data_IF_961921393737
#
_entry.id   IF_961921393737
#
_cell.length_a   1.000
_cell.length_b   1.000
_cell.length_c   1.000
_cell.angle_alpha   90.00
_cell.angle_beta   90.00
_cell.angle_gamma   90.00
#
_symmetry.space_group_name_H-M   'P 1'
#
loop_
_entity.id
_entity.type
_entity.pdbx_description
1 polymer ?
#
# COMPACT_ATOMS: atom_id res chain seq x y z
N UNK A 1 -6.05 -20.20 -25.42
CA UNK A 1 -7.02 -19.69 -25.05
C UNK A 1 -7.39 -19.82 -23.46
N UNK A 2 -7.71 -21.41 -23.36
CA UNK A 2 -8.37 -21.51 -21.86
C UNK A 2 -7.72 -20.63 -21.07
N UNK A 3 -6.20 -20.74 -20.95
CA UNK A 3 -5.10 -20.21 -19.70
C UNK A 3 -5.49 -18.55 -20.08
N UNK A 4 -5.14 -18.00 -20.72
CA UNK A 4 -5.93 -16.83 -20.86
C UNK A 4 -7.45 -16.21 -20.59
N UNK A 5 -8.11 -17.18 -20.87
CA UNK A 5 -9.46 -16.70 -20.29
C UNK A 5 -9.51 -16.85 -18.50
N UNK A 6 -8.97 -17.86 -18.06
CA UNK A 6 -8.63 -17.81 -16.26
C UNK A 6 -8.18 -16.74 -15.83
N UNK A 7 -7.27 -16.32 -16.28
CA UNK A 7 -6.18 -14.79 -16.12
C UNK A 7 -7.17 -13.81 -15.94
N UNK A 8 -7.74 -13.62 -17.19
CA UNK A 8 -8.91 -12.39 -17.91
C UNK A 8 -9.90 -12.33 -16.79
N UNK A 9 -10.16 -13.61 -15.85
CA UNK A 9 -11.28 -14.07 -15.63
C UNK A 9 -12.58 -13.86 -16.37
N UNK A 10 -12.63 -14.56 -17.46
CA UNK A 10 -13.63 -14.25 -18.05
C UNK A 10 -14.25 -15.40 -18.28
N UNK A 11 -15.39 -15.51 -18.45
CA UNK A 11 -16.35 -17.20 -18.65
C UNK A 11 -17.18 -17.47 -20.19
N UNK A 12 -16.99 -16.32 -20.68
CA UNK A 12 -17.34 -16.29 -22.35
C UNK A 12 -16.51 -16.38 -23.22
N UNK A 13 -16.62 -17.22 -24.40
CA UNK A 13 -15.51 -17.20 -25.44
C UNK A 13 -15.21 -16.18 -26.09
N UNK A 14 -16.52 -15.82 -26.44
CA UNK A 14 -16.98 -14.20 -26.92
C UNK A 14 -16.08 -13.09 -26.78
N UNK A 15 -16.18 -13.09 -26.02
CA UNK A 15 -15.64 -11.63 -25.09
C UNK A 15 -13.89 -11.56 -25.18
N UNK A 16 -13.36 -13.12 -24.89
CA UNK A 16 -11.95 -13.02 -25.28
C UNK A 16 -11.66 -12.19 -27.01
N UNK A 17 -12.40 -13.01 -27.75
CA UNK A 17 -12.54 -12.40 -29.23
C UNK A 17 -12.25 -11.57 -29.44
N UNK A 18 -13.19 -10.78 -28.09
CA UNK A 18 -13.56 -8.94 -28.91
C UNK A 18 -12.89 -8.10 -28.12
N UNK A 19 -12.01 -8.62 -27.15
CA UNK A 19 -10.70 -7.81 -26.12
C UNK A 19 -9.53 -8.08 -26.94
N UNK A 20 -9.48 -9.11 -27.76
CA UNK A 20 -8.34 -8.94 -28.82
C UNK A 20 -8.24 -8.52 -30.13
N UNK A 21 -9.22 -8.61 -30.57
CA UNK A 21 -9.86 -7.54 -31.75
C UNK A 21 -9.67 -5.91 -31.24
N UNK A 22 -10.74 -5.46 -30.16
CA UNK A 22 -9.75 -4.05 -29.88
C UNK A 22 -8.74 -3.49 -29.81
N UNK A 23 -8.03 -4.54 -29.06
CA UNK A 23 -6.54 -3.84 -28.31
C UNK A 23 -5.52 -3.79 -29.87
N UNK A 24 -5.98 -5.20 -31.35
CA UNK A 24 -5.12 -5.08 -32.43
C UNK A 24 -5.50 -3.89 -32.67
N UNK A 25 -6.71 -3.19 -32.97
CA UNK A 25 -6.87 -2.17 -33.54
C UNK A 25 -6.71 -0.56 -32.77
N UNK A 26 -6.86 -0.87 -31.72
CA UNK A 26 -5.68 0.36 -30.91
C UNK A 26 -3.90 0.83 -30.96
N UNK A 27 -3.50 -0.40 -32.05
CA UNK A 27 -2.47 -0.97 -32.11
C UNK A 27 -1.83 -1.21 -30.43
N UNK A 28 -2.68 -1.71 -29.56
CA UNK A 28 -2.27 -1.97 -27.88
C UNK A 28 -1.47 -4.04 -27.77
N UNK A 29 -1.81 -4.57 -29.20
CA UNK A 29 -1.21 -5.91 -29.39
C UNK A 29 -1.30 -6.59 -30.53
N UNK A 30 -0.27 -7.45 -30.50
CA UNK A 30 -0.35 -8.56 -31.13
C UNK A 30 -0.17 -9.67 -30.95
N UNK A 31 -0.21 -10.77 -32.19
CA UNK A 31 -0.48 -11.89 -31.63
C UNK A 31 0.27 -12.74 -33.28
N UNK A 32 1.25 -13.73 -32.75
CA UNK A 32 2.30 -14.27 -33.88
C UNK A 32 1.96 -15.75 -33.50
N UNK A 33 1.68 -16.48 -34.72
CA UNK A 33 1.38 -18.11 -34.82
C UNK A 33 2.75 -18.25 -35.08
N UNK A 34 3.21 -19.37 -34.17
CA UNK A 34 4.48 -19.99 -33.82
C UNK A 34 4.88 -21.16 -34.89
N UNK A 35 3.14 -22.00 -34.98
CA UNK A 35 3.49 -23.31 -36.04
C UNK A 35 2.59 -24.41 -35.39
N UNK A 36 1.89 -25.35 -36.10
CA UNK A 36 1.16 -26.52 -35.33
C UNK A 36 1.81 -26.76 -33.76
N UNK A 37 0.61 -27.13 -33.61
CA UNK A 37 0.78 -27.67 -31.64
C UNK A 37 1.47 -27.00 -30.44
N UNK A 38 1.96 -25.72 -31.28
CA UNK A 38 2.40 -24.58 -30.56
C UNK A 38 1.93 -23.68 -29.83
N UNK A 39 1.80 -22.85 -29.04
CA UNK A 39 1.09 -21.72 -28.25
C UNK A 39 1.31 -20.75 -29.47
N UNK A 40 0.27 -19.16 -29.27
CA UNK A 40 0.47 -18.22 -30.15
C UNK A 40 1.70 -17.37 -29.44
N UNK A 41 2.39 -16.24 -29.53
CA UNK A 41 3.02 -15.85 -28.61
C UNK A 41 2.18 -14.31 -28.85
N UNK A 42 2.26 -13.91 -27.64
CA UNK A 42 1.19 -12.59 -27.50
C UNK A 42 2.06 -11.59 -26.57
N UNK A 43 2.39 -10.20 -27.08
CA UNK A 43 2.75 -9.23 -27.40
C UNK A 43 2.17 -7.66 -26.89
N UNK A 44 2.36 -7.07 -25.56
CA UNK A 44 1.43 -6.21 -25.56
C UNK A 44 2.67 -4.63 -25.82
N UNK A 45 1.85 -3.86 -26.47
CA UNK A 45 2.33 -2.64 -26.43
C UNK A 45 2.60 -1.54 -25.82
N UNK A 46 3.13 -0.68 -25.78
CA UNK A 46 2.41 0.92 -25.09
C UNK A 46 1.56 1.40 -25.52
N UNK A 47 0.98 2.69 -24.66
CA UNK A 47 0.22 3.50 -26.09
C UNK A 47 0.89 4.70 -25.97
N UNK A 48 0.60 5.14 -27.39
CA UNK A 48 1.33 6.26 -27.70
C UNK A 48 0.15 7.40 -26.48
N UNK A 49 1.32 8.19 -26.31
CA UNK A 49 0.72 9.51 -25.69
C UNK A 49 1.07 11.03 -26.46
N UNK A 50 0.13 11.68 -26.79
CA UNK A 50 0.55 13.43 -27.61
C UNK A 50 0.51 14.27 -26.43
N UNK A 51 0.83 15.18 -26.87
CA UNK A 51 0.83 16.51 -26.28
C UNK A 51 -0.63 16.63 -25.10
N UNK A 52 -1.41 16.74 -26.09
CA UNK A 52 -3.11 16.91 -25.58
C UNK A 52 -3.26 15.95 -24.55
N UNK A 53 -2.57 14.65 -24.47
CA UNK A 53 -3.37 13.07 -23.20
C UNK A 53 -2.25 13.56 -21.92
N UNK A 54 -1.31 14.39 -22.12
CA UNK A 54 -0.01 14.60 -21.08
C UNK A 54 -0.92 16.38 -20.61
N UNK A 55 -1.59 17.00 -21.37
CA UNK A 55 -2.38 18.16 -20.67
C UNK A 55 -4.04 17.43 -19.76
N UNK A 56 -4.61 16.77 -20.53
CA UNK A 56 -5.82 16.46 -19.67
C UNK A 56 -5.28 15.45 -18.81
N UNK A 57 -4.37 14.49 -18.88
CA UNK A 57 -3.80 13.52 -17.65
C UNK A 57 -3.29 14.34 -16.13
N UNK A 58 -2.57 15.52 -16.86
CA UNK A 58 -2.18 16.53 -15.84
C UNK A 58 -3.63 17.36 -14.66
N UNK A 59 -4.13 17.34 -15.73
CA UNK A 59 -5.81 18.34 -15.43
C UNK A 59 -6.58 17.62 -14.50
N UNK A 60 -7.01 16.14 -14.86
CA UNK A 60 -7.56 14.63 -14.02
C UNK A 60 -6.54 14.51 -12.84
N UNK A 61 -5.22 14.62 -12.64
CA UNK A 61 -4.23 14.63 -11.64
C UNK A 61 -4.49 15.45 -10.84
N UNK A 62 -4.60 16.87 -11.14
CA UNK A 62 -4.56 18.06 -10.50
C UNK A 62 -5.58 19.13 -9.97
N UNK A 63 -6.84 18.37 -10.76
CA UNK A 63 -8.23 18.89 -10.64
C UNK A 63 -9.00 18.34 -8.88
N UNK A 64 -8.26 19.09 -7.97
CA UNK A 64 -8.85 18.85 -6.90
C UNK A 64 -10.37 19.20 -7.13
N UNK A 65 -11.43 17.92 -7.53
CA UNK A 65 -12.48 18.11 -6.89
C UNK A 65 -12.38 18.69 -5.59
N UNK A 66 -13.13 20.54 -5.86
CA UNK A 66 -13.80 20.71 -4.61
C UNK A 66 -15.18 19.78 -4.13
N UNK A 67 -14.30 18.33 -3.46
CA UNK A 67 -15.57 17.19 -2.70
C UNK A 67 -15.59 18.05 -1.63
N UNK A 68 -17.03 19.13 -1.92
CA UNK A 68 -17.99 18.85 -0.65
C UNK A 68 -18.00 17.85 0.04
N UNK A 69 -16.98 17.99 0.91
CA UNK A 69 -16.69 17.36 2.03
C UNK A 69 -17.95 16.66 2.65
N UNK A 70 -19.21 16.15 2.41
CA UNK A 70 -20.01 15.54 3.32
C UNK A 70 -18.92 14.31 4.28
N UNK A 71 -18.03 14.17 4.04
CA UNK A 71 -17.32 13.70 4.96
C UNK A 71 -17.03 14.45 6.26
N UNK A 72 -17.52 14.41 7.18
CA UNK A 72 -17.49 15.23 8.54
C UNK A 72 -16.26 16.15 8.55
N UNK A 73 -16.48 16.77 9.07
CA UNK A 73 -15.12 17.80 9.57
C UNK A 73 -14.27 17.80 10.35
N UNK A 74 -12.81 17.68 9.98
CA UNK A 74 -12.21 16.99 10.70
C UNK A 74 -11.61 18.24 12.02
N UNK A 75 -12.71 18.98 12.50
CA UNK A 75 -12.75 19.81 13.38
C UNK A 75 -13.39 19.07 14.57
N UNK A 76 -14.21 17.77 14.44
CA UNK A 76 -14.39 17.01 14.87
C UNK A 76 -12.98 15.63 15.74
N UNK A 77 -12.11 15.52 15.42
CA UNK A 77 -10.70 15.13 15.38
C UNK A 77 -9.60 15.51 16.26
N UNK A 78 -9.87 16.80 16.16
CA UNK A 78 -9.20 17.80 17.36
C UNK A 78 -9.72 18.37 18.59
N UNK A 79 -9.91 17.63 19.16
CA UNK A 79 -9.74 17.85 21.26
C UNK A 79 -9.98 16.51 22.34
N UNK A 80 -8.99 15.75 21.75
CA UNK A 80 -9.07 14.46 23.04
C UNK A 80 -7.51 14.09 23.60
N UNK A 81 -6.84 15.33 23.82
CA UNK A 81 -5.54 14.91 24.01
C UNK A 81 -5.27 15.81 25.82
N UNK A 82 -6.54 15.91 26.28
CA UNK A 82 -6.00 16.01 28.19
C UNK A 82 -6.97 15.83 29.29
N UNK A 83 -8.06 14.97 29.08
CA UNK A 83 -9.24 14.08 29.65
C UNK A 83 -8.84 12.98 30.76
N UNK A 84 -8.07 12.93 31.74
CA UNK A 84 -8.36 12.36 32.74
C UNK A 84 -9.87 11.44 33.06
N UNK A 85 -10.15 10.31 32.32
CA UNK A 85 -10.83 9.16 32.63
C UNK A 85 -12.40 9.00 33.44
N UNK A 86 -12.62 10.51 34.15
CA UNK A 86 -13.60 9.95 35.56
C UNK A 86 -14.78 11.54 35.20
N UNK A 87 -14.99 11.56 34.23
CA UNK A 87 -16.04 12.66 34.35
C UNK A 87 -16.27 13.12 32.76
N UNK A 88 -17.17 12.55 32.06
CA UNK A 88 -17.88 12.50 30.80
C UNK A 88 -19.49 13.10 31.30
N UNK A 89 -19.28 14.20 30.73
CA UNK A 89 -20.83 15.03 30.81
C UNK A 89 -21.34 14.64 29.46
N UNK A 90 -22.76 13.98 29.32
CA UNK A 90 -23.07 13.19 28.24
C UNK A 90 -23.80 15.05 27.43
N UNK A 91 -23.05 15.15 26.39
CA UNK A 91 -23.31 16.33 25.46
C UNK A 91 -24.04 15.59 24.55
N UNK A 92 -25.62 15.69 24.04
CA UNK A 92 -26.78 15.15 23.44
C UNK A 92 -26.01 15.66 21.67
N UNK A 93 -25.90 14.44 20.95
CA UNK A 93 -26.00 14.92 19.48
C UNK A 93 -27.36 15.44 18.76
N UNK A 94 -26.96 16.34 18.48
CA UNK A 94 -28.27 17.37 17.88
C UNK A 94 -27.81 17.25 16.05
N UNK A 95 -28.37 16.08 15.43
CA UNK A 95 -28.31 16.62 14.15
C UNK A 95 -28.88 17.23 13.45
N UNK A 96 -28.52 18.27 12.60
CA UNK A 96 -29.28 18.93 11.77
C UNK A 96 -30.71 18.13 10.75
N UNK A 97 -31.56 18.43 11.13
CA UNK A 97 -32.97 18.12 10.68
C UNK A 97 -33.25 18.51 9.09
N UNK A 98 -32.26 18.15 8.30
CA UNK A 98 -32.37 18.84 6.68
C UNK A 98 -32.21 17.81 5.68
N UNK A 99 -33.37 17.49 5.14
CA UNK A 99 -32.81 16.45 3.91
C UNK A 99 -33.21 14.87 4.12
N UNK A 100 -34.53 14.47 4.90
CA UNK A 100 -35.24 13.25 4.75
C UNK A 100 -35.39 12.75 3.71
N UNK A 101 -34.69 12.05 2.80
CA UNK A 101 -35.20 11.18 1.85
C UNK A 101 -36.53 10.32 2.56
N UNK A 102 -38.05 10.59 1.55
CA UNK A 102 -38.95 9.97 1.84
C UNK A 102 -38.88 8.42 1.47
N UNK A 103 -38.89 7.43 2.32
CA UNK A 103 -38.63 6.03 2.21
C UNK A 103 -39.94 5.55 2.91
N UNK A 104 -41.32 5.07 2.85
CA UNK A 104 -42.13 4.61 3.20
C UNK A 104 -41.92 3.14 4.41
N UNK A 105 -41.53 3.52 5.71
CA UNK A 105 -41.62 2.48 6.62
C UNK A 105 -42.57 1.66 6.44
N UNK A 106 -42.45 0.35 6.13
CA UNK A 106 -42.83 -0.94 6.21
C UNK A 106 -43.17 -0.89 7.81
N UNK A 107 -44.17 -0.70 8.40
CA UNK A 107 -44.44 -1.24 9.83
C UNK A 107 -44.47 -2.72 9.94
N UNK A 108 -43.65 -3.32 10.77
CA UNK A 108 -43.80 -4.81 11.16
C UNK A 108 -43.75 -4.70 12.66
N UNK A 109 -45.09 -4.86 13.41
CA UNK A 109 -45.29 -4.83 14.76
C UNK A 109 -44.17 -5.90 15.80
N UNK A 110 -44.28 -5.08 16.65
CA UNK A 110 -43.23 -5.51 18.00
C UNK A 110 -44.30 -7.30 18.64
N UNK A 111 -43.05 -7.99 18.55
CA UNK A 111 -43.60 -9.52 19.04
C UNK A 111 -42.64 -9.30 20.17
N UNK A 112 -43.23 -9.35 21.57
CA UNK A 112 -42.35 -9.82 21.90
C UNK A 112 -42.87 -11.83 22.48
N UNK A 113 -41.84 -12.45 22.49
CA UNK A 113 -41.86 -13.62 22.60
C UNK A 113 -41.08 -14.22 23.98
N UNK A 114 -41.31 -14.82 24.98
CA UNK A 114 -41.17 -15.09 25.68
C UNK A 114 -40.14 -16.26 26.05
N UNK A 115 -39.43 -16.24 27.12
CA UNK A 115 -38.24 -17.35 27.54
C UNK A 115 -38.61 -18.52 27.16
N UNK A 116 -37.97 -19.61 26.88
CA UNK A 116 -38.23 -21.01 27.01
C UNK A 116 -36.63 -21.85 27.22
N UNK A 117 -36.54 -21.82 28.13
CA UNK A 117 -35.01 -22.21 28.49
C UNK A 117 -34.98 -23.94 28.75
N UNK A 118 -34.29 -24.35 27.70
CA UNK A 118 -33.81 -25.84 27.79
C UNK A 118 -32.47 -26.21 27.98
N UNK A 119 -32.60 -26.14 29.38
CA UNK A 119 -31.65 -27.04 30.13
C UNK A 119 -31.67 -28.32 30.34
N UNK A 120 -30.58 -29.09 29.73
CA UNK A 120 -30.56 -30.68 30.50
C UNK A 120 -29.04 -31.46 29.86
N UNK A 121 -28.18 -31.00 30.62
CA UNK A 121 -28.84 -31.72 32.21
C UNK A 121 -27.05 -31.85 32.85
N UNK A 122 -27.38 -31.85 34.47
CA UNK A 122 -26.64 -31.96 35.38
C UNK A 122 -25.52 -32.93 35.07
N UNK A 123 -24.64 -32.97 36.15
CA UNK A 123 -24.15 -32.57 37.71
C UNK A 123 -23.19 -32.31 38.61
N UNK A 124 -23.31 -32.01 39.67
CA UNK A 124 -22.89 -32.56 40.72
C UNK A 124 -21.21 -31.32 41.23
N UNK A 125 -21.69 -30.41 42.27
CA UNK A 125 -20.93 -30.17 43.14
C UNK A 125 -19.79 -29.34 43.40
N UNK A 126 -19.91 -28.01 44.04
CA UNK A 126 -19.11 -27.40 44.71
C UNK A 126 -17.57 -27.75 44.98
N UNK A 127 -16.42 -26.67 44.74
CA UNK A 127 -15.56 -26.25 45.18
C UNK A 127 -14.85 -24.69 44.64
N UNK A 128 -13.73 -23.89 45.24
CA UNK A 128 -13.70 -22.96 45.10
C UNK A 128 -12.47 -22.74 44.07
N UNK A 129 -12.82 -22.51 43.05
CA UNK A 129 -11.52 -22.24 42.17
C UNK A 129 -11.60 -20.94 41.25
N UNK A 130 -11.22 -19.99 41.14
CA UNK A 130 -10.94 -18.50 40.70
C UNK A 130 -10.68 -18.62 38.91
N UNK A 131 -11.64 -18.30 38.73
CA UNK A 131 -11.64 -18.51 37.03
C UNK A 131 -11.38 -16.99 36.34
N UNK A 132 -9.70 -16.59 36.50
CA UNK A 132 -9.81 -15.76 35.70
C UNK A 132 -10.05 -16.16 34.14
N UNK A 133 -11.46 -15.75 33.57
CA UNK A 133 -11.70 -16.11 32.13
C UNK A 133 -10.91 -15.03 31.31
N UNK A 134 -9.26 -15.32 30.89
CA UNK A 134 -9.05 -14.49 29.83
C UNK A 134 -9.59 -14.27 28.76
N UNK A 135 -9.81 -13.16 28.64
CA UNK A 135 -9.80 -11.91 27.38
C UNK A 135 -9.08 -12.45 26.34
N UNK A 136 -9.48 -12.88 25.27
CA UNK A 136 -8.54 -13.90 24.19
C UNK A 136 -8.97 -13.58 22.93
N UNK A 137 -9.74 -12.52 22.53
CA UNK A 137 -10.19 -11.81 21.37
C UNK A 137 -9.15 -10.80 21.05
N UNK A 138 -8.22 -9.98 21.60
CA UNK A 138 -7.32 -9.18 20.97
C UNK A 138 -6.32 -9.38 20.24
N UNK A 139 -6.10 -10.88 20.15
CA UNK A 139 -4.40 -10.91 19.26
C UNK A 139 -4.64 -10.93 17.49
N UNK A 140 -5.93 -11.24 17.37
CA UNK A 140 -6.46 -11.27 15.65
C UNK A 140 -6.48 -10.15 15.40
N UNK A 141 -7.06 -8.99 15.99
CA UNK A 141 -7.11 -7.65 15.59
C UNK A 141 -6.35 -7.05 15.42
N UNK A 142 -5.14 -6.96 16.76
CA UNK A 142 -4.38 -5.88 16.32
C UNK A 142 -3.17 -7.04 15.09
N UNK A 143 -3.15 -8.06 15.24
CA UNK A 143 -2.34 -8.78 13.64
C UNK A 143 -2.86 -7.90 12.54
N UNK A 144 -4.03 -7.82 12.49
CA UNK A 144 -4.37 -7.79 11.31
C UNK A 144 -4.48 -5.94 10.82
N UNK A 145 -4.72 -5.24 11.98
CA UNK A 145 -4.70 -3.68 11.78
C UNK A 145 -3.32 -3.36 11.60
N UNK A 146 -2.59 -4.05 12.05
CA UNK A 146 -0.79 -3.58 11.85
C UNK A 146 -0.50 -3.80 10.16
N UNK A 147 -0.72 -5.46 9.48
CA UNK A 147 -0.71 -5.72 8.33
C UNK A 147 -1.28 -4.35 7.53
N UNK A 148 -2.75 -4.24 7.60
CA UNK A 148 -2.94 -3.35 6.88
C UNK A 148 -2.21 -1.62 6.98
N UNK A 149 -2.17 -1.72 7.99
CA UNK A 149 -0.81 -0.43 8.19
C UNK A 149 0.09 -0.51 7.27
N UNK A 150 0.79 -1.65 7.72
CA UNK A 150 1.94 -2.01 6.49
C UNK A 150 1.98 -1.59 5.33
N UNK A 151 0.68 -2.35 4.91
CA UNK A 151 0.62 -2.61 3.26
C UNK A 151 0.21 -0.92 2.74
N UNK A 152 -0.45 -0.10 3.37
CA UNK A 152 -0.73 1.16 3.52
C UNK A 152 0.28 2.03 3.32
N UNK A 153 1.37 1.92 4.43
CA UNK A 153 3.13 2.71 4.38
C UNK A 153 4.03 2.59 3.49
N UNK A 154 3.69 1.02 3.19
CA UNK A 154 4.40 0.57 2.05
C UNK A 154 4.22 0.58 1.05
N UNK A 155 2.95 0.80 0.26
CA UNK A 155 2.70 1.45 -0.67
C UNK A 155 3.97 2.05 -1.77
N UNK A 156 3.71 2.26 -2.54
CA UNK A 156 4.86 2.62 -3.85
C UNK A 156 6.51 2.44 -3.37
N UNK A 157 6.17 1.45 -2.64
CA UNK A 157 7.90 1.46 -2.62
C UNK A 157 8.15 -0.15 -3.97
N UNK A 158 9.13 -0.14 -4.04
CA UNK A 158 9.83 -1.35 -5.19
C UNK A 158 9.25 -2.99 -4.30
N UNK A 159 8.81 -3.55 -5.02
CA UNK A 159 8.30 -5.30 -4.21
C UNK A 159 9.82 -5.40 -3.00
N UNK A 160 11.09 -5.59 -3.04
CA UNK A 160 11.86 -5.94 -2.45
C UNK A 160 11.74 -5.29 -1.00
N UNK A 161 11.91 -3.61 -1.22
CA UNK A 161 11.78 -2.81 -0.39
C UNK A 161 10.83 -3.10 0.68
N UNK A 162 9.54 -3.27 -0.01
CA UNK A 162 8.17 -3.98 0.90
C UNK A 162 8.48 -4.94 1.55
N UNK A 163 9.16 -6.09 1.31
CA UNK A 163 9.06 -7.32 1.73
C UNK A 163 10.76 -7.08 2.72
N UNK A 164 11.15 -6.28 2.67
CA UNK A 164 12.53 -6.27 3.67
C UNK A 164 11.94 -5.62 4.78
N UNK A 165 11.56 -4.41 4.61
CA UNK A 165 10.91 -3.44 5.72
C UNK A 165 9.64 -3.99 6.05
N UNK A 166 8.86 -5.02 5.93
CA UNK A 166 7.13 -5.46 6.04
C UNK A 166 8.24 -6.05 8.03
N UNK A 167 9.45 -6.54 8.10
CA UNK A 167 10.15 -6.78 9.07
C UNK A 167 10.05 -6.12 10.45
N UNK A 168 9.78 -4.72 9.90
CA UNK A 168 9.92 -3.79 11.13
C UNK A 168 8.82 -3.08 11.46
N UNK A 169 8.93 -2.63 12.83
CA UNK A 169 7.54 -1.74 13.22
C UNK A 169 6.78 -1.57 12.40
N UNK A 170 5.75 -1.03 12.20
CA UNK A 170 5.12 0.18 11.85
C UNK A 170 5.55 1.38 12.40
N UNK A 171 5.78 1.99 12.96
CA UNK A 171 6.87 3.12 13.62
C UNK A 171 8.22 3.08 13.10
N UNK A 172 8.65 2.31 12.99
CA UNK A 172 10.10 2.27 12.26
C UNK A 172 10.51 2.58 10.88
N UNK A 173 9.32 1.36 10.39
CA UNK A 173 8.82 1.69 8.57
C UNK A 173 8.76 3.05 8.41
N UNK A 174 8.36 4.12 8.98
CA UNK A 174 7.25 5.66 8.80
C UNK A 174 8.70 6.26 8.49
N UNK A 175 9.54 6.02 9.41
CA UNK A 175 11.00 6.67 9.75
C UNK A 175 11.33 6.67 8.22
N UNK A 176 12.26 5.34 8.36
CA UNK A 176 12.68 4.17 7.68
C UNK A 176 12.53 4.82 6.05
N UNK A 177 11.30 4.98 5.67
CA UNK A 177 10.67 5.55 4.39
C UNK A 177 11.23 6.88 4.39
N UNK A 178 10.72 7.40 5.17
CA UNK A 178 10.69 9.21 5.13
C UNK A 178 12.09 9.28 5.27
N UNK A 179 13.44 8.77 5.79
CA UNK A 179 14.68 9.05 5.02
C UNK A 179 15.17 8.51 4.16
N UNK A 180 14.78 7.39 3.22
CA UNK A 180 14.90 6.70 2.07
C UNK A 180 14.68 8.05 1.21
N UNK A 181 12.96 8.44 0.92
CA UNK A 181 12.66 9.47 0.11
C UNK A 181 13.60 10.32 0.17
N UNK A 182 13.67 10.93 1.90
CA UNK A 182 14.40 12.27 1.45
C UNK A 182 15.83 12.46 1.07
N UNK A 183 16.55 11.40 1.12
CA UNK A 183 17.93 10.77 0.91
C UNK A 183 17.95 10.30 -0.80
N UNK A 184 16.62 9.86 -1.11
CA UNK A 184 16.92 9.78 -3.29
C UNK A 184 16.07 11.55 -3.45
N UNK A 185 15.64 12.19 -2.54
CA UNK A 185 15.70 13.38 -3.20
C UNK A 185 16.38 14.46 -3.10
N UNK A 186 16.84 14.33 -1.96
CA UNK A 186 18.37 14.90 -2.01
C UNK A 186 19.48 14.43 -3.03
N UNK A 187 19.67 13.35 -3.30
CA UNK A 187 20.28 13.13 -4.16
C UNK A 187 20.53 13.53 -5.50
N UNK A 188 18.64 13.47 -6.01
CA UNK A 188 18.46 13.73 -7.02
C UNK A 188 19.03 15.11 -7.46
N UNK A 189 18.29 16.03 -6.76
CA UNK A 189 18.46 17.61 -6.92
C UNK A 189 19.48 17.90 -6.91
N UNK A 190 20.87 17.00 -6.10
CA UNK A 190 22.29 17.66 -5.93
C UNK A 190 22.90 17.21 -7.29
N UNK A 191 22.43 15.91 -8.20
CA UNK A 191 23.68 15.74 -9.21
C UNK A 191 22.35 16.69 -10.59
N UNK A 192 21.75 16.76 -10.52
CA UNK A 192 20.41 16.95 -11.34
C UNK A 192 20.00 15.77 -12.32
N UNK A 193 19.68 14.38 -11.81
CA UNK A 193 19.02 13.14 -11.94
C UNK A 193 18.13 12.43 -11.41
N UNK A 194 17.36 12.09 -12.30
CA UNK A 194 15.93 11.14 -11.79
C UNK A 194 16.37 9.67 -11.19
N UNK A 195 17.25 9.23 -10.62
CA UNK A 195 16.97 7.95 -10.01
C UNK A 195 15.80 7.39 -9.32
N UNK A 196 15.00 6.89 -9.71
CA UNK A 196 13.55 6.03 -9.48
C UNK A 196 14.29 4.86 -8.12
N UNK A 197 13.27 4.13 -7.26
CA UNK A 197 13.62 3.96 -6.29
C UNK A 197 14.10 2.27 -7.29
N UNK A 198 13.15 1.91 -8.03
CA UNK A 198 13.00 0.52 -8.91
C UNK A 198 14.80 0.58 -9.57
N UNK A 199 15.30 1.53 -9.74
CA UNK A 199 16.45 1.36 -10.10
C UNK A 199 17.83 1.22 -9.59
N UNK A 200 17.73 1.38 -7.97
CA UNK A 200 18.53 0.98 -7.25
C UNK A 200 18.46 -0.10 -5.96
N UNK A 201 17.28 -0.27 -6.33
CA UNK A 201 16.21 -1.30 -5.29
C UNK A 201 17.40 -2.39 -4.71
N UNK A 202 18.20 -2.70 -5.52
CA UNK A 202 19.23 -4.19 -4.10
C UNK A 202 19.93 -3.59 -3.37
N UNK A 203 20.33 -2.45 -3.74
CA UNK A 203 21.60 -1.47 -3.21
C UNK A 203 20.84 -0.97 -2.32
N UNK A 204 19.60 -0.10 -1.93
CA UNK A 204 19.01 0.09 -0.90
C UNK A 204 18.47 -0.41 0.03
N UNK A 205 18.38 -2.32 -0.63
CA UNK A 205 18.03 -3.60 0.46
C UNK A 205 19.82 -3.83 1.17
N UNK A 206 20.50 -3.47 0.52
CA UNK A 206 21.98 -3.95 0.99
C UNK A 206 22.13 -2.64 2.51
N UNK A 207 21.78 -1.41 2.20
CA UNK A 207 22.17 -0.44 2.94
C UNK A 207 21.45 -0.57 4.21
N UNK A 208 19.75 -1.09 3.92
CA UNK A 208 18.86 -1.16 4.94
C UNK A 208 19.22 -3.06 5.65
N UNK A 209 20.14 -3.76 4.99
CA UNK A 209 20.23 -4.93 5.73
C UNK A 209 21.21 -4.22 6.85
N UNK A 210 22.94 -3.32 6.39
CA UNK A 210 23.67 -2.97 7.04
C UNK A 210 22.75 -2.34 8.11
N UNK A 211 22.19 -1.64 8.06
CA UNK A 211 21.39 -0.87 9.21
C UNK A 211 20.87 -1.02 9.85
N UNK A 212 20.38 -2.37 9.71
CA UNK A 212 19.12 -3.57 10.79
C UNK A 212 20.37 -4.34 11.78
N UNK A 213 21.94 -4.84 10.93
CA UNK A 213 22.82 -4.96 11.53
C UNK A 213 23.63 -4.09 12.49
N UNK A 214 23.80 -3.10 12.36
CA UNK A 214 24.41 -2.16 13.23
C UNK A 214 23.49 -1.66 14.11
N UNK A 215 21.84 -1.32 14.52
CA UNK A 215 21.20 -1.52 15.45
C UNK A 215 21.14 -2.58 16.37
N UNK A 216 21.37 -3.51 15.85
CA UNK A 216 21.95 -4.64 16.84
C UNK A 216 23.28 -4.63 17.58
N UNK A 217 24.18 -4.08 17.05
CA UNK A 217 25.26 -3.93 17.41
C UNK A 217 25.20 -3.00 18.12
N UNK A 218 25.02 -2.02 17.91
CA UNK A 218 25.01 -0.79 18.87
C UNK A 218 23.92 -0.49 20.18
N UNK A 219 22.90 -1.28 19.57
CA UNK A 219 21.68 -1.35 20.64
C UNK A 219 20.47 -0.33 20.64
N UNK A 220 20.93 0.41 19.30
CA UNK A 220 20.06 1.94 19.13
C UNK A 220 18.89 1.62 18.28
N UNK A 221 18.01 2.76 18.42
CA UNK A 221 16.70 2.45 18.34
C UNK A 221 16.62 3.29 16.27
N UNK A 222 16.00 3.17 15.59
CA UNK A 222 15.61 3.82 14.30
C UNK A 222 15.43 5.34 14.63
N UNK A 223 14.95 5.66 15.71
CA UNK A 223 14.94 7.05 15.68
C UNK A 223 16.01 7.80 15.84
N UNK A 224 16.87 7.15 16.63
CA UNK A 224 18.38 7.47 16.96
C UNK A 224 19.39 7.58 15.90
N UNK A 225 18.88 6.84 15.30
CA UNK A 225 20.18 5.99 13.97
C UNK A 225 20.11 6.99 12.57
N UNK A 226 18.79 7.56 12.42
CA UNK A 226 18.12 8.51 11.11
C UNK A 226 19.48 9.26 10.63
N UNK A 227 20.34 9.65 11.33
CA UNK A 227 21.27 10.51 10.71
C UNK A 227 22.55 9.55 9.87
N UNK A 228 22.36 8.30 10.25
CA UNK A 228 23.15 7.60 10.14
C UNK A 228 22.96 6.34 9.06
N UNK A 229 21.29 6.17 8.76
CA UNK A 229 20.72 5.93 7.53
C UNK A 229 20.43 6.98 6.29
N UNK A 230 20.66 7.90 6.96
CA UNK A 230 20.80 9.22 5.69
C UNK A 230 22.15 8.91 4.89
N UNK A 231 23.15 8.89 5.50
CA UNK A 231 24.23 8.88 5.39
C UNK A 231 24.76 7.96 4.37
N UNK A 232 24.16 7.03 4.90
CA UNK A 232 24.56 5.25 4.14
C UNK A 232 23.75 5.16 2.55
N UNK A 233 22.55 6.08 2.68
CA UNK A 233 21.88 6.17 1.20
C UNK A 233 22.24 6.70 0.60
N UNK A 234 22.82 7.91 1.02
CA UNK A 234 23.60 9.02 -0.12
C UNK A 234 24.84 8.36 -0.72
N UNK A 235 25.55 7.94 0.49
CA UNK A 235 27.00 7.11 -0.08
C UNK A 235 26.63 5.85 -0.84
N UNK A 236 25.68 5.22 -0.70
CA UNK A 236 25.18 4.37 -1.79
C UNK A 236 24.98 4.90 -2.98
N UNK A 237 24.06 5.86 -2.96
CA UNK A 237 23.92 6.30 -4.31
C UNK A 237 24.61 7.27 -5.01
N UNK A 238 25.34 8.04 -4.32
CA UNK A 238 27.01 8.11 -4.73
C UNK A 238 27.78 7.65 -5.22
N UNK A 239 28.03 6.03 -5.18
CA UNK A 239 28.73 4.99 -5.51
C UNK A 239 28.19 4.54 -7.25
N UNK A 240 26.82 4.23 -7.14
CA UNK A 240 25.98 3.65 -8.03
C UNK A 240 25.93 4.65 -9.00
N UNK A 241 25.97 6.35 -8.77
CA UNK A 241 25.82 7.40 -9.47
C UNK A 241 27.59 7.43 -10.17
N UNK A 242 28.34 7.03 -9.39
CA UNK A 242 29.90 7.38 -9.88
C UNK A 242 30.40 6.43 -10.98
N UNK A 243 29.50 4.99 -10.65
CA UNK A 243 29.87 3.58 -11.21
C UNK A 243 28.95 3.70 -12.58
N UNK A 244 28.01 4.62 -12.64
CA UNK A 244 26.71 4.32 -13.79
C UNK A 244 27.88 5.80 -14.78
N UNK A 245 28.30 6.90 -14.60
CA UNK A 245 29.34 7.82 -15.18
C UNK A 245 30.30 7.15 -16.03
N UNK A 246 30.98 6.38 -14.92
CA UNK A 246 32.57 5.60 -15.79
C UNK A 246 31.75 4.73 -16.95
N UNK A 247 30.75 3.90 -16.71
CA UNK A 247 30.14 3.36 -18.05
C UNK A 247 30.10 3.79 -18.82
N UNK A 248 29.49 5.02 -19.16
CA UNK A 248 28.65 5.55 -20.07
C UNK A 248 30.26 6.17 -20.54
N UNK A 249 31.32 7.22 -19.92
CA UNK A 249 32.33 7.38 -20.71
C UNK A 249 33.33 6.34 -21.36
N UNK A 250 32.96 5.28 -20.23
CA UNK A 250 34.38 3.90 -21.59
C UNK A 250 33.11 3.32 -22.67
N UNK A 251 32.26 3.54 -23.03
CA UNK A 251 31.41 3.31 -24.19
C UNK A 251 31.40 4.48 -24.95
N UNK A 252 31.87 5.25 -24.76
CA UNK A 252 31.93 6.95 -25.58
C UNK A 252 33.62 6.80 -26.05
N UNK A 253 34.59 6.34 -25.50
CA UNK A 253 35.96 6.42 -25.74
C UNK A 253 36.63 4.61 -26.50
N UNK A 254 35.48 4.01 -26.26
CA UNK A 254 36.37 2.91 -26.53
C UNK A 254 36.75 2.58 -28.54
N UNK A 255 38.20 2.28 -27.69
CA UNK A 255 39.28 2.18 -28.94
C UNK A 255 38.68 0.81 -30.04
N UNK A 256 37.71 0.45 -30.15
CA UNK A 256 37.79 -0.70 -30.93
C UNK A 256 36.32 -0.43 -31.82
N UNK A 257 36.13 1.17 -31.82
CA UNK A 257 34.48 1.61 -32.20
C UNK A 257 35.39 2.51 -33.32
N UNK A 258 36.65 2.24 -34.05
CA UNK A 258 37.45 3.26 -34.94
C UNK A 258 37.00 2.21 -36.10
#
# INVERSE_FOLDING_TARGET
NEKLKSILNISSPNKLSKIKKELTQADLFNQIRVGLNKPNKLYIKKPEVTEADVYYISQQENDVEQRDNTDVSLSYVQKYDNDTSRDINNIRHDVSKEYTNDTDLSNTDYIETENNDTNDLNDTYNNPINNNHSDHTNHQQTEFNNDALKFQVLEELPQQLQDYLSKFEIREIRIIKSVLLKGKKSFNNAHDTYYRLEDVEFEIVSVLKRFKAMLLQKNETVEAMQGYLMQSIKAELEEIHALNMRRQNMKQHNIFNQ
#
